data_IF_341025141188
#
_entry.id   IF_341025141188
#
_cell.length_a   1.000
_cell.length_b   1.000
_cell.length_c   1.000
_cell.angle_alpha   90.00
_cell.angle_beta   90.00
_cell.angle_gamma   90.00
#
_symmetry.space_group_name_H-M   'P 1'
#
loop_
_entity.id
_entity.type
_entity.pdbx_description
1 polymer ?
#
# COMPACT_ATOMS: atom_id res chain seq x y z
N UNK A 1 -4.49 -17.22 0.81
CA UNK A 1 -3.96 -15.71 0.84
C UNK A 1 -2.93 -16.03 -0.58
N UNK A 2 -3.76 -15.68 -2.03
CA UNK A 2 -2.85 -15.37 -3.06
C UNK A 2 -2.90 -14.16 -3.54
N UNK A 3 -1.55 -14.10 -3.29
CA UNK A 3 -1.00 -12.52 -3.85
C UNK A 3 -1.03 -12.64 -5.65
N UNK A 4 -2.04 -11.73 -5.41
CA UNK A 4 -2.49 -11.66 -6.82
C UNK A 4 -1.77 -10.42 -7.27
N UNK A 5 -1.38 -10.29 -8.56
CA UNK A 5 -0.31 -9.90 -9.99
C UNK A 5 0.27 -8.73 -9.51
N UNK A 6 1.99 -8.85 -8.61
CA UNK A 6 2.87 -7.57 -8.04
C UNK A 6 2.64 -6.97 -8.75
N UNK A 7 1.52 -6.04 -8.69
CA UNK A 7 1.75 -4.32 -9.43
C UNK A 7 3.16 -3.65 -8.79
N UNK A 8 3.71 -2.85 -9.75
CA UNK A 8 4.99 -1.99 -8.97
C UNK A 8 4.69 -1.24 -7.89
N UNK A 9 5.33 -0.31 -7.37
CA UNK A 9 4.68 0.41 -6.42
C UNK A 9 4.92 1.57 -7.61
N UNK A 10 5.48 2.32 -8.75
CA UNK A 10 5.12 2.94 -9.37
C UNK A 10 3.74 2.96 -10.35
N UNK A 11 3.24 1.64 -10.63
CA UNK A 11 2.00 1.69 -11.21
C UNK A 11 0.73 1.72 -10.04
N UNK A 12 1.02 1.33 -8.81
CA UNK A 12 -0.09 1.64 -7.73
C UNK A 12 0.03 3.31 -7.45
N UNK A 13 1.07 3.89 -7.44
CA UNK A 13 1.10 5.02 -7.41
C UNK A 13 0.40 6.24 -8.31
N UNK A 14 0.49 5.33 -9.69
CA UNK A 14 0.34 6.36 -10.76
C UNK A 14 -1.27 5.94 -10.97
N UNK A 15 -2.03 4.89 -10.90
CA UNK A 15 -3.37 4.38 -10.20
C UNK A 15 -4.00 5.66 -9.20
N UNK A 16 -3.24 5.68 -8.05
CA UNK A 16 -3.38 6.47 -7.10
C UNK A 16 -3.99 7.89 -7.25
N UNK A 17 -2.89 8.58 -7.96
CA UNK A 17 -3.01 9.81 -8.83
C UNK A 17 -4.45 9.84 -9.19
N UNK A 18 -4.67 8.98 -10.35
CA UNK A 18 -6.27 9.13 -10.86
C UNK A 18 -7.35 9.01 -10.17
N UNK A 19 -7.10 8.43 -8.69
CA UNK A 19 -8.33 8.53 -7.95
C UNK A 19 -8.07 9.23 -6.32
N UNK A 20 -7.63 10.18 -6.00
CA UNK A 20 -7.14 10.25 -4.87
C UNK A 20 -8.01 10.76 -4.11
N UNK A 21 -9.04 10.45 -3.67
CA UNK A 21 -10.28 10.74 -2.59
C UNK A 21 -10.71 9.45 -2.17
N UNK A 22 -10.37 8.42 -3.15
CA UNK A 22 -10.75 6.99 -2.55
C UNK A 22 -9.95 6.53 -1.37
N UNK A 23 -10.74 6.02 -0.28
CA UNK A 23 -10.18 5.28 0.62
C UNK A 23 -9.16 4.26 0.35
N UNK A 24 -7.93 4.37 1.11
CA UNK A 24 -6.59 3.45 0.31
C UNK A 24 -7.39 1.79 0.48
N UNK A 25 -8.00 1.63 1.90
CA UNK A 25 -8.11 -0.01 1.83
C UNK A 25 -9.38 -0.63 0.42
N UNK A 26 -10.06 0.56 -0.14
CA UNK A 26 -11.26 0.70 -1.16
C UNK A 26 -10.17 0.56 -2.44
N UNK A 27 -9.41 1.90 -2.05
CA UNK A 27 -8.74 2.03 -3.48
C UNK A 27 -7.77 0.13 -3.75
N UNK A 28 -7.14 0.06 -2.83
CA UNK A 28 -6.59 -1.09 -2.37
C UNK A 28 -7.35 -2.39 -3.23
N UNK A 29 -8.57 -2.79 -2.70
CA UNK A 29 -9.51 -3.34 -3.44
C UNK A 29 -9.91 -3.49 -4.62
N UNK A 30 -9.99 -2.20 -5.27
CA UNK A 30 -9.87 -2.18 -6.89
C UNK A 30 -8.96 -2.72 -7.46
N UNK A 31 -7.55 -2.62 -6.63
CA UNK A 31 -6.49 -3.01 -7.79
C UNK A 31 -6.64 -4.71 -7.07
N UNK A 32 -6.95 -5.28 -6.38
CA UNK A 32 -7.17 -6.63 -5.75
C UNK A 32 -5.38 -6.84 -5.19
N UNK A 33 -5.23 -5.80 -4.78
CA UNK A 33 -4.15 -5.94 -3.73
C UNK A 33 -4.33 -5.83 -1.79
N UNK A 34 -3.45 -6.03 -1.39
CA UNK A 34 -3.93 -5.59 0.27
C UNK A 34 -4.09 -4.36 0.30
N UNK A 35 -4.11 -3.69 1.12
CA UNK A 35 -4.07 -2.29 1.97
C UNK A 35 -2.29 -2.32 2.43
N UNK A 36 -1.73 -3.29 3.46
CA UNK A 36 -0.46 -3.67 3.25
C UNK A 36 0.79 -3.17 2.26
N UNK A 37 0.51 -3.95 0.85
CA UNK A 37 1.26 -3.80 -0.23
C UNK A 37 0.74 -2.03 -0.67
N UNK A 38 -0.12 -1.70 -1.13
CA UNK A 38 -0.56 -0.01 -1.16
C UNK A 38 0.10 0.21 -0.20
N UNK A 39 0.32 0.64 1.31
CA UNK A 39 0.86 1.28 2.14
C UNK A 39 2.75 1.12 1.88
N UNK A 40 3.10 -0.10 1.46
CA UNK A 40 4.61 -0.68 1.34
C UNK A 40 4.50 0.20 0.01
N UNK A 41 4.09 0.28 -1.28
CA UNK A 41 4.52 1.19 -2.11
C UNK A 41 4.84 2.98 -1.82
N UNK A 42 4.21 3.33 -0.88
CA UNK A 42 4.90 4.50 -0.35
C UNK A 42 5.96 4.45 0.69
N UNK A 43 6.61 3.43 1.04
CA UNK A 43 7.48 3.29 2.25
C UNK A 43 8.96 4.42 1.78
N UNK A 44 8.94 5.02 2.79
CA UNK A 44 9.65 6.15 2.23
C UNK A 44 9.57 7.64 1.42
N UNK A 45 8.31 7.97 1.33
CA UNK A 45 7.96 8.75 0.67
C UNK A 45 6.71 9.62 1.76
N UNK A 46 5.97 8.97 2.33
CA UNK A 46 4.78 9.16 2.97
C UNK A 46 4.34 8.36 3.90
N UNK A 47 5.13 6.95 3.99
CA UNK A 47 5.08 5.76 4.79
C UNK A 47 6.43 5.49 5.17
N UNK A 48 6.40 4.70 6.54
CA UNK A 48 7.98 4.37 7.06
C UNK A 48 7.68 3.23 7.67
N UNK A 49 8.41 2.20 6.92
CA UNK A 49 8.57 1.07 7.95
C UNK A 49 8.84 0.93 8.51
N UNK A 50 8.27 -0.11 10.08
CA UNK A 50 8.49 -0.04 11.31
C UNK A 50 8.81 -1.50 11.73
N UNK A 51 9.77 -2.15 12.64
CA UNK A 51 9.69 -3.49 13.16
C UNK A 51 8.27 -3.77 13.58
N UNK A 52 8.08 -5.06 13.21
CA UNK A 52 6.42 -5.90 13.62
C UNK A 52 6.95 -6.25 15.07
N UNK A 53 7.98 -5.78 15.57
CA UNK A 53 8.07 -5.67 17.05
C UNK A 53 7.42 -4.84 17.82
N UNK A 54 6.40 -5.61 18.54
CA UNK A 54 5.36 -4.22 19.11
C UNK A 54 6.05 -3.71 20.43
N UNK A 55 7.18 -4.43 21.00
CA UNK A 55 7.68 -3.71 22.32
C UNK A 55 9.06 -2.61 21.68
N UNK A 56 8.94 -2.70 20.23
CA UNK A 56 9.85 -1.83 19.60
C UNK A 56 9.18 -0.69 19.29
N UNK A 57 8.54 -0.48 19.69
CA UNK A 57 7.56 1.09 18.94
C UNK A 57 6.91 1.92 20.32
N UNK A 58 8.15 1.10 21.51
CA UNK A 58 8.46 2.06 22.63
C UNK A 58 9.40 2.73 23.18
#
# INVERSE_FOLDING_TARGET
MQTGHRLSAAAIREARAAQPQTRERDFAATLGITEAEYVAAYCGISAARVSADINALG
#
